data_IF_096470364777
#
_entry.id   IF_096470364777
#
_cell.length_a   1.000
_cell.length_b   1.000
_cell.length_c   1.000
_cell.angle_alpha   90.00
_cell.angle_beta   90.00
_cell.angle_gamma   90.00
#
_symmetry.space_group_name_H-M   'P 1'
#
loop_
_entity.id
_entity.type
_entity.pdbx_description
1 polymer ?
#
# COMPACT_ATOMS: atom_id res chain seq x y z
N UNK A 1 29.38 -4.12 1.29
CA UNK A 1 28.70 -5.53 1.42
C UNK A 1 27.72 -5.50 0.50
N UNK A 2 27.74 -5.57 -0.75
CA UNK A 2 26.41 -5.26 -1.60
C UNK A 2 26.29 -5.72 -2.65
N UNK A 3 27.44 -6.71 -2.53
CA UNK A 3 27.51 -7.68 -4.15
C UNK A 3 26.54 -8.93 -4.16
N UNK A 4 26.28 -9.76 -2.63
CA UNK A 4 25.64 -11.02 -3.20
C UNK A 4 24.41 -11.61 -3.43
N UNK A 5 23.53 -10.80 -4.02
CA UNK A 5 21.99 -11.26 -4.37
C UNK A 5 21.88 -11.14 -6.01
N UNK A 6 22.68 -11.27 -6.26
CA UNK A 6 22.62 -11.16 -7.95
C UNK A 6 22.38 -12.45 -8.79
N UNK A 7 21.79 -13.54 -8.29
CA UNK A 7 21.55 -14.50 -8.78
C UNK A 7 20.26 -14.85 -8.98
N UNK A 8 19.74 -15.14 -10.58
CA UNK A 8 18.33 -16.58 -10.22
C UNK A 8 17.09 -16.09 -10.55
N UNK A 9 16.74 -16.43 -11.94
CA UNK A 9 15.35 -16.50 -12.43
C UNK A 9 13.76 -16.33 -12.19
N UNK A 10 13.25 -15.97 -13.42
CA UNK A 10 11.93 -14.90 -13.61
C UNK A 10 10.72 -16.21 -13.30
N UNK A 11 10.34 -15.81 -11.95
CA UNK A 11 9.48 -16.63 -11.05
C UNK A 11 8.33 -15.61 -11.39
N UNK A 12 7.21 -15.80 -11.18
CA UNK A 12 5.72 -14.90 -10.66
C UNK A 12 6.12 -14.65 -9.64
N UNK A 13 5.80 -12.95 -9.72
CA UNK A 13 5.67 -11.82 -8.14
C UNK A 13 5.04 -12.68 -7.54
N UNK A 14 3.73 -13.50 -7.41
CA UNK A 14 3.25 -14.34 -6.43
C UNK A 14 3.41 -15.05 -5.67
N UNK A 15 5.14 -15.88 -6.22
CA UNK A 15 5.98 -16.65 -5.99
C UNK A 15 7.16 -16.36 -5.18
N UNK A 16 7.67 -14.95 -5.57
CA UNK A 16 8.46 -14.61 -4.77
C UNK A 16 8.49 -13.95 -3.54
N UNK A 17 6.78 -13.25 -3.01
CA UNK A 17 6.65 -13.26 -2.21
C UNK A 17 6.21 -13.90 -1.31
N UNK A 18 6.44 -15.76 -1.70
CA UNK A 18 6.16 -16.50 -0.38
C UNK A 18 7.44 -16.77 0.72
N UNK A 19 8.49 -16.04 0.47
CA UNK A 19 9.71 -15.95 1.11
C UNK A 19 10.03 -14.68 1.89
N UNK A 20 9.16 -13.90 2.06
CA UNK A 20 8.80 -12.74 3.09
C UNK A 20 7.85 -12.78 3.83
N UNK A 21 8.09 -13.80 4.66
CA UNK A 21 7.19 -13.90 6.01
C UNK A 21 7.26 -13.43 6.99
N UNK A 22 9.32 -13.15 6.87
CA UNK A 22 10.05 -12.74 7.99
C UNK A 22 9.56 -11.34 9.14
N UNK A 23 9.44 -11.38 10.48
CA UNK A 23 9.45 -10.51 10.90
C UNK A 23 9.99 -9.06 10.28
N UNK A 24 9.42 -7.55 10.43
CA UNK A 24 9.86 -6.61 10.10
C UNK A 24 11.59 -6.54 10.40
N UNK A 25 11.89 -7.05 11.38
CA UNK A 25 13.39 -7.13 11.93
C UNK A 25 14.55 -8.22 11.05
N UNK A 26 13.90 -8.74 10.49
CA UNK A 26 14.33 -9.66 9.22
C UNK A 26 14.54 -9.43 7.70
N UNK A 27 13.66 -8.55 7.53
CA UNK A 27 13.75 -7.17 6.39
C UNK A 27 14.95 -5.78 6.66
N UNK A 28 15.13 -5.98 5.47
CA UNK A 28 16.81 -5.07 5.36
C UNK A 28 16.09 -3.79 5.43
N UNK A 29 15.08 -3.79 5.13
CA UNK A 29 14.34 -2.57 4.23
C UNK A 29 14.10 -1.29 5.80
N UNK A 30 13.51 -2.11 7.00
CA UNK A 30 12.55 -1.84 8.25
C UNK A 30 13.63 -1.07 8.55
N UNK A 31 15.15 -1.62 9.22
CA UNK A 31 16.10 -1.23 10.09
C UNK A 31 16.74 -0.04 9.24
N UNK A 32 17.05 0.05 8.06
CA UNK A 32 17.80 0.70 7.28
C UNK A 32 16.92 2.19 7.10
N UNK A 33 15.24 2.13 6.68
CA UNK A 33 14.66 3.41 7.39
C UNK A 33 14.05 3.38 8.91
N UNK A 34 14.43 2.90 9.72
CA UNK A 34 14.06 2.84 11.03
C UNK A 34 12.84 2.74 11.37
N UNK A 35 11.82 1.51 10.31
CA UNK A 35 10.68 1.38 10.57
C UNK A 35 9.97 0.16 11.66
N UNK A 36 11.15 -0.33 11.77
CA UNK A 36 10.98 -1.86 13.07
C UNK A 36 9.95 -1.44 13.89
N UNK A 37 9.82 -0.54 14.91
CA UNK A 37 8.89 -0.46 15.88
C UNK A 37 8.06 0.88 15.46
N UNK A 38 7.74 1.10 14.12
CA UNK A 38 6.74 1.83 13.94
C UNK A 38 5.69 1.56 13.13
N UNK A 39 3.92 1.91 13.20
CA UNK A 39 2.79 1.21 12.70
C UNK A 39 3.48 2.11 10.68
N UNK A 40 4.03 1.43 9.97
CA UNK A 40 4.00 1.78 8.86
C UNK A 40 2.99 1.56 7.89
N UNK A 41 2.54 3.14 7.10
CA UNK A 41 1.71 2.92 6.43
C UNK A 41 2.22 3.63 5.37
N UNK A 42 2.34 2.97 4.14
CA UNK A 42 2.55 2.96 2.85
C UNK A 42 2.09 3.13 1.42
N UNK A 43 2.34 4.33 0.90
CA UNK A 43 1.85 4.99 -0.39
C UNK A 43 2.90 4.10 -1.12
N UNK A 44 2.47 3.57 -2.59
CA UNK A 44 4.01 2.88 -3.43
C UNK A 44 3.14 2.86 -4.92
N UNK A 45 3.71 3.82 -5.34
CA UNK A 45 3.40 4.47 -6.70
C UNK A 45 2.95 6.15 -7.12
N UNK A 46 2.91 6.14 -8.45
CA UNK A 46 2.95 7.23 -9.19
C UNK A 46 1.73 8.40 -8.32
N UNK A 47 2.18 9.48 -8.03
CA UNK A 47 2.27 10.75 -7.40
C UNK A 47 1.17 12.02 -8.80
N UNK A 48 0.94 11.18 -9.50
CA UNK A 48 0.03 11.82 -10.64
C UNK A 48 -1.23 12.25 -10.28
N UNK A 49 -1.87 13.19 -11.60
CA UNK A 49 -3.07 13.73 -11.20
C UNK A 49 -4.37 12.73 -10.67
N UNK A 50 -4.01 11.71 -11.37
CA UNK A 50 -5.39 10.51 -11.04
C UNK A 50 -5.35 9.78 -9.56
N UNK A 51 -4.29 10.29 -8.59
CA UNK A 51 -4.67 9.81 -7.42
C UNK A 51 -4.55 11.30 -5.99
N UNK A 52 -5.34 10.63 -5.31
CA UNK A 52 -5.93 12.19 -4.30
C UNK A 52 -4.82 11.71 -3.35
N UNK A 53 -3.83 12.43 -2.88
CA UNK A 53 -2.88 12.84 -1.98
C UNK A 53 -2.81 13.54 -1.01
N UNK A 54 -4.08 14.55 -1.05
CA UNK A 54 -4.60 15.56 0.09
C UNK A 54 -5.13 15.15 0.94
N UNK A 55 -5.82 13.43 0.89
CA UNK A 55 -6.15 13.01 1.95
C UNK A 55 -5.55 11.96 2.74
N UNK A 56 -4.42 11.76 1.77
CA UNK A 56 -3.43 11.09 2.58
C UNK A 56 -2.61 12.12 3.49
N UNK A 57 -2.42 13.35 3.01
CA UNK A 57 -1.68 14.55 3.85
C UNK A 57 -2.49 14.82 4.75
N UNK A 58 -3.37 15.17 4.97
CA UNK A 58 -4.73 15.50 5.58
C UNK A 58 -4.84 14.43 6.92
N UNK A 59 -4.60 12.83 6.29
CA UNK A 59 -4.93 12.06 7.78
C UNK A 59 -3.18 12.18 8.48
N UNK A 60 -1.92 12.65 7.83
CA UNK A 60 -0.59 12.44 8.07
C UNK A 60 -0.64 13.71 9.32
N UNK A 61 -1.01 14.63 8.96
CA UNK A 61 -1.75 15.53 9.82
C UNK A 61 -2.10 15.46 11.52
N UNK A 62 -3.77 15.04 11.38
CA UNK A 62 -4.53 13.95 11.92
C UNK A 62 -3.42 13.34 12.89
N UNK A 63 -2.15 12.60 12.71
CA UNK A 63 -1.90 11.73 12.99
C UNK A 63 -0.30 11.86 13.76
N UNK A 64 0.10 13.47 13.74
CA UNK A 64 1.35 13.70 13.42
C UNK A 64 2.33 13.01 15.14
N UNK A 65 1.46 13.15 15.96
CA UNK A 65 1.81 13.23 17.77
C UNK A 65 1.82 11.56 17.57
N UNK A 66 1.32 10.68 16.66
CA UNK A 66 1.17 8.99 16.90
C UNK A 66 2.23 8.60 16.43
N UNK A 67 2.64 7.29 17.10
CA UNK A 67 4.09 6.33 16.57
C UNK A 67 3.84 5.63 15.14
N UNK A 68 2.98 6.39 14.18
CA UNK A 68 2.51 6.51 12.99
C UNK A 68 3.62 6.60 11.99
N UNK A 69 4.17 5.96 10.85
CA UNK A 69 5.17 6.75 10.04
C UNK A 69 4.69 6.31 8.55
N UNK A 70 4.21 7.15 7.95
CA UNK A 70 4.10 8.01 6.62
C UNK A 70 5.29 7.38 5.96
N UNK A 71 5.14 6.63 5.25
CA UNK A 71 6.31 6.29 3.85
C UNK A 71 5.59 6.23 2.37
N UNK A 72 6.15 7.21 1.39
CA UNK A 72 5.66 6.72 0.26
C UNK A 72 7.01 6.85 -0.72
N UNK A 73 6.54 6.08 -1.48
CA UNK A 73 7.63 5.72 -2.41
C UNK A 73 7.25 5.44 -4.06
N UNK A 74 7.86 6.87 -4.74
CA UNK A 74 6.75 7.55 -5.49
C UNK A 74 7.92 8.59 -6.50
N UNK A 75 7.14 8.58 -8.05
CA UNK A 75 7.63 9.61 -8.89
C UNK A 75 6.25 10.22 -9.17
N UNK A 76 6.59 11.18 -9.90
CA UNK A 76 5.60 11.99 -10.67
C UNK A 76 5.22 13.68 -10.42
N UNK A 77 4.33 14.41 -10.65
CA UNK A 77 4.23 15.45 -11.15
C UNK A 77 3.73 16.57 -9.80
N UNK A 78 3.23 15.80 -8.84
CA UNK A 78 2.67 16.47 -7.46
C UNK A 78 3.82 15.86 -7.00
N UNK A 79 4.77 15.26 -7.22
CA UNK A 79 5.95 14.89 -5.94
C UNK A 79 6.59 15.99 -5.00
N UNK A 80 7.40 17.17 -5.64
CA UNK A 80 7.79 18.00 -5.57
C UNK A 80 6.82 19.29 -4.27
N UNK A 81 6.04 19.41 -5.09
CA UNK A 81 4.61 20.20 -4.15
C UNK A 81 4.17 19.41 -3.13
N UNK A 82 4.28 17.95 -3.53
CA UNK A 82 3.68 17.23 -2.11
C UNK A 82 4.69 17.47 -1.08
N UNK A 83 6.04 17.28 -1.11
CA UNK A 83 6.85 17.61 -0.33
C UNK A 83 7.56 18.63 0.45
N UNK A 84 7.08 19.86 -0.71
CA UNK A 84 7.11 21.15 0.17
C UNK A 84 6.21 21.63 1.29
N UNK A 85 4.74 20.97 0.65
CA UNK A 85 3.69 20.84 1.99
C UNK A 85 3.77 20.06 3.13
N UNK A 86 4.74 18.82 3.03
CA UNK A 86 5.15 18.19 4.09
C UNK A 86 5.74 18.59 5.17
N UNK A 87 6.50 19.61 4.32
CA UNK A 87 8.18 20.31 5.29
C UNK A 87 7.37 21.45 5.61
N UNK A 88 6.42 22.19 4.84
CA UNK A 88 5.83 23.55 5.65
C UNK A 88 4.84 23.49 6.61
N UNK A 89 4.30 22.20 6.98
CA UNK A 89 3.30 21.24 8.17
C UNK A 89 4.68 20.94 9.24
N UNK A 90 5.60 20.81 8.60
CA UNK A 90 6.34 20.08 9.95
C UNK A 90 6.09 18.60 10.08
N UNK A 91 5.84 17.66 9.15
CA UNK A 91 5.45 17.05 9.27
C UNK A 91 6.33 15.75 9.63
N UNK A 92 7.32 15.47 10.63
CA UNK A 92 8.52 14.72 11.31
C UNK A 92 8.80 13.04 10.53
N UNK A 93 7.05 12.55 10.65
CA UNK A 93 6.97 11.57 11.26
C UNK A 93 6.57 10.86 9.07
N UNK A 94 6.85 11.50 8.12
CA UNK A 94 6.87 11.64 6.94
C UNK A 94 7.63 11.36 6.09
N UNK A 95 7.85 10.45 4.98
CA UNK A 95 9.32 10.47 4.29
C UNK A 95 8.80 9.94 2.61
N UNK A 96 8.99 10.53 1.67
CA UNK A 96 9.17 10.56 0.26
C UNK A 96 10.67 10.24 0.12
N UNK A 97 10.16 8.86 -1.01
CA UNK A 97 11.52 8.62 -1.46
C UNK A 97 11.33 7.94 -2.66
N UNK A 98 12.60 7.95 -3.63
CA UNK A 98 11.96 7.29 -4.83
C UNK A 98 13.26 6.35 -5.34
N UNK A 99 12.20 5.20 -5.36
CA UNK A 99 13.19 3.55 -5.71
C UNK A 99 13.24 2.75 -6.48
N UNK A 100 14.21 3.28 -7.44
CA UNK A 100 14.37 2.46 -9.08
C UNK A 100 14.51 1.32 -9.66
N UNK A 101 14.48 0.67 -8.27
CA UNK A 101 14.56 -1.10 -8.50
C UNK A 101 13.30 -1.54 -8.13
N UNK A 102 12.77 -2.16 -8.88
CA UNK A 102 11.53 -3.55 -9.28
C UNK A 102 12.17 -4.47 -8.23
N UNK A 103 13.05 -4.81 -8.15
CA UNK A 103 13.85 -6.09 -7.02
C UNK A 103 13.44 -5.42 -5.89
N UNK A 104 13.85 -4.17 -5.33
CA UNK A 104 13.22 -3.64 -3.43
C UNK A 104 11.81 -4.01 -4.10
N UNK A 105 10.75 -3.78 -4.36
CA UNK A 105 9.38 -4.13 -4.26
C UNK A 105 9.02 -4.63 -3.28
N UNK A 106 9.21 -6.09 -3.18
CA UNK A 106 8.72 -7.19 -2.61
C UNK A 106 8.66 -6.99 -0.87
N UNK A 107 10.36 -5.74 -0.35
CA UNK A 107 10.71 -5.73 0.62
C UNK A 107 9.53 -4.96 1.36
N UNK A 108 10.03 -3.39 1.19
CA UNK A 108 8.61 -2.58 1.31
C UNK A 108 7.64 -2.70 1.60
N UNK A 109 6.76 -3.52 0.75
CA UNK A 109 5.49 -4.10 0.36
C UNK A 109 5.49 -4.75 1.81
N UNK A 110 6.36 -5.69 1.94
CA UNK A 110 5.76 -6.62 3.32
C UNK A 110 6.72 -6.13 4.14
N UNK A 111 6.66 -4.84 4.36
CA UNK A 111 7.29 -4.24 5.57
C UNK A 111 6.24 -2.89 5.75
N UNK A 112 5.14 -2.66 5.07
CA UNK A 112 4.16 -1.82 5.88
C UNK A 112 3.02 -2.91 6.64
N UNK A 113 2.83 -1.81 7.35
CA UNK A 113 1.34 -2.63 8.16
C UNK A 113 0.25 -2.06 7.66
N UNK A 114 -0.23 -1.02 6.74
CA UNK A 114 -1.13 -0.61 6.07
C UNK A 114 -0.39 0.33 4.66
N UNK A 115 -1.31 -0.68 3.49
CA UNK A 115 -1.29 0.09 1.92
C UNK A 115 -2.20 1.05 1.62
N UNK A 116 -1.47 1.90 0.95
CA UNK A 116 -2.70 3.07 0.77
C UNK A 116 -2.69 2.95 -0.67
N UNK A 117 -3.77 2.47 -1.19
CA UNK A 117 -4.42 2.58 -2.76
C UNK A 117 -5.18 3.74 -3.06
N UNK A 118 -4.64 4.77 -3.77
CA UNK A 118 -5.66 5.82 -3.84
C UNK A 118 -6.45 6.23 -5.64
N UNK A 119 -7.49 6.66 -5.63
CA UNK A 119 -7.67 7.38 -6.72
C UNK A 119 -8.84 8.37 -6.95
N UNK A 120 -8.23 9.63 -7.74
CA UNK A 120 -9.05 10.75 -7.78
C UNK A 120 -10.74 10.46 -7.85
N UNK A 121 -11.08 11.07 -7.00
CA UNK A 121 -12.98 11.15 -7.45
C UNK A 121 -12.92 11.65 -8.88
N UNK A 122 -13.51 10.77 -9.45
CA UNK A 122 -13.75 10.99 -11.23
C UNK A 122 -13.15 10.14 -12.36
N UNK A 123 -12.08 9.77 -11.27
CA UNK A 123 -10.68 8.84 -12.50
C UNK A 123 -10.82 7.36 -12.24
N UNK A 124 -12.27 6.90 -11.61
CA UNK A 124 -12.85 5.39 -11.37
C UNK A 124 -12.48 4.22 -12.05
N UNK A 125 -13.02 4.97 -13.50
CA UNK A 125 -13.69 4.12 -14.59
C UNK A 125 -12.32 4.13 -15.53
N UNK A 126 -11.08 5.68 -15.37
CA UNK A 126 -10.03 5.42 -16.26
C UNK A 126 -8.64 4.96 -15.71
N UNK A 127 -8.84 4.10 -14.20
CA UNK A 127 -7.44 3.90 -13.56
C UNK A 127 -7.74 1.96 -12.91
N UNK A 128 -6.91 1.70 -13.88
CA UNK A 128 -6.15 0.09 -13.23
C UNK A 128 -5.90 0.37 -11.69
N UNK A 129 -5.99 -0.55 -10.89
CA UNK A 129 -5.84 -0.69 -9.33
C UNK A 129 -4.25 -1.21 -9.75
N UNK A 130 -3.13 -0.80 -10.00
CA UNK A 130 -1.75 -1.34 -10.70
C UNK A 130 -1.28 -1.41 -8.98
N UNK A 131 -1.20 -0.63 -8.00
CA UNK A 131 -0.50 -0.75 -6.66
C UNK A 131 -1.72 -2.12 -5.73
N UNK A 132 -3.06 -1.99 -6.16
CA UNK A 132 -3.66 -3.31 -5.26
C UNK A 132 -3.40 -4.61 -5.41
N UNK A 133 -2.78 -4.86 -6.11
CA UNK A 133 -2.66 -6.31 -6.45
C UNK A 133 -1.15 -6.84 -5.73
N UNK A 134 0.13 -6.13 -5.83
CA UNK A 134 1.08 -6.40 -4.95
C UNK A 134 1.00 -5.96 -3.46
N UNK A 135 -0.09 -5.23 -2.80
CA UNK A 135 0.11 -4.92 -2.03
C UNK A 135 -0.96 -6.64 -1.22
N UNK A 136 -1.94 -6.47 -2.01
CA UNK A 136 -2.84 -8.58 -2.12
C UNK A 136 -1.83 -9.54 -1.65
N UNK A 137 -0.96 -9.40 -2.66
CA UNK A 137 -0.15 -10.22 -2.71
C UNK A 137 1.31 -10.44 -1.60
N UNK A 138 1.71 -9.31 -0.99
CA UNK A 138 2.59 -8.90 0.03
C UNK A 138 1.36 -9.57 1.25
N UNK A 139 0.00 -9.70 1.27
CA UNK A 139 -0.51 -10.13 2.57
C UNK A 139 -0.83 -8.91 3.55
N UNK A 140 -1.01 -7.72 2.68
CA UNK A 140 -0.93 -6.63 3.82
C UNK A 140 -2.07 -6.24 3.71
N UNK A 141 -2.57 -5.35 4.54
CA UNK A 141 -4.61 -4.51 4.61
C UNK A 141 -4.16 -3.46 3.75
N UNK A 142 -5.44 -2.91 3.27
CA UNK A 142 -5.39 -2.11 1.98
C UNK A 142 -6.29 -1.54 2.42
N UNK A 143 -6.00 0.16 2.94
CA UNK A 143 -6.56 1.26 2.72
C UNK A 143 -7.28 1.76 1.35
N UNK A 144 -8.05 1.45 0.77
CA UNK A 144 -8.39 2.21 -0.86
C UNK A 144 -9.12 3.87 -0.39
N UNK A 145 -8.63 5.02 -0.70
CA UNK A 145 -9.01 6.03 -1.07
C UNK A 145 -9.55 6.53 -2.56
N UNK A 146 -11.13 6.65 -2.26
CA UNK A 146 -11.65 6.61 -3.61
C UNK A 146 -13.32 6.98 -3.32
N UNK A 147 -13.56 7.62 -4.28
CA UNK A 147 -15.15 7.41 -4.45
C UNK A 147 -16.32 6.36 -4.42
N UNK A 148 -17.10 7.16 -3.46
CA UNK A 148 -18.22 5.94 -3.42
C UNK A 148 -18.72 4.72 -4.70
N UNK A 149 -18.59 5.51 -5.57
CA UNK A 149 -19.11 5.03 -6.40
C UNK A 149 -17.76 3.63 -7.08
N UNK A 150 -16.58 3.75 -6.73
CA UNK A 150 -15.37 3.22 -7.61
C UNK A 150 -15.79 1.65 -6.87
N UNK A 151 -15.53 0.43 -7.87
CA UNK A 151 -15.80 -0.39 -7.59
C UNK A 151 -14.47 -1.18 -6.18
N UNK A 152 -13.28 -0.52 -6.43
CA UNK A 152 -12.30 -0.23 -5.63
C UNK A 152 -13.09 -1.21 -4.01
N UNK A 153 -14.37 -0.49 -3.32
CA UNK A 153 -15.05 -0.73 -2.44
C UNK A 153 -15.84 -1.90 -2.32
N UNK A 154 -16.20 -2.52 -2.99
CA UNK A 154 -16.98 -3.55 -3.24
C UNK A 154 -15.56 -4.94 -2.90
N UNK A 155 -14.39 -4.47 -3.87
CA UNK A 155 -12.90 -5.58 -4.02
C UNK A 155 -12.57 -4.83 -2.05
N UNK A 156 -12.87 -4.38 -1.36
CA UNK A 156 -12.54 -4.24 0.04
C UNK A 156 -13.58 -5.23 0.92
N UNK A 157 -14.34 -5.46 0.61
CA UNK A 157 -15.95 -5.45 1.23
C UNK A 157 -15.68 -7.68 0.85
N UNK A 158 -15.32 -7.88 -0.21
CA UNK A 158 -15.32 -8.84 -0.61
C UNK A 158 -14.35 -9.57 -0.06
N UNK A 159 -13.50 -8.92 -0.39
CA UNK A 159 -11.90 -9.39 0.36
C UNK A 159 -11.57 -9.51 1.48
N UNK A 160 -12.78 -8.73 2.37
CA UNK A 160 -12.54 -8.44 3.93
C UNK A 160 -10.96 -8.04 4.54
N UNK A 161 -10.03 -7.53 3.49
CA UNK A 161 -8.52 -7.21 3.30
C UNK A 161 -8.55 -6.03 3.43
N UNK A 162 -9.41 -5.52 3.82
CA UNK A 162 -9.05 -3.48 3.61
C UNK A 162 -10.37 -3.01 4.05
N UNK A 163 -10.60 -1.41 4.49
CA UNK A 163 -11.34 -0.69 4.29
C UNK A 163 -11.20 0.07 3.01
N UNK A 164 -12.53 1.32 2.94
CA UNK A 164 -12.56 2.25 1.81
C UNK A 164 -12.98 3.29 2.54
N UNK A 165 -12.28 4.36 2.32
CA UNK A 165 -12.10 5.98 2.48
C UNK A 165 -12.65 6.76 1.33
N UNK A 166 -13.89 7.74 1.66
CA UNK A 166 -13.90 8.73 0.34
C UNK A 166 -13.33 9.59 0.39
N UNK A 167 -12.73 10.09 -0.58
CA UNK A 167 -11.92 11.12 -1.36
C UNK A 167 -12.24 12.19 -0.09
N UNK A 168 -11.22 13.38 0.87
CA UNK A 168 -11.30 14.18 1.35
C UNK A 168 -11.53 13.51 2.94
N UNK A 169 -12.04 12.00 3.11
CA UNK A 169 -12.67 11.96 4.52
C UNK A 169 -11.40 11.24 5.46
N UNK A 170 -10.07 11.94 5.72
CA UNK A 170 -8.97 11.63 6.54
C UNK A 170 -9.19 11.29 8.04
N UNK A 171 -10.22 11.49 8.27
CA UNK A 171 -11.03 11.12 9.52
C UNK A 171 -10.82 9.87 9.68
N UNK A 172 -12.26 9.12 8.62
CA UNK A 172 -12.11 7.65 8.71
C UNK A 172 -10.99 6.87 8.86
N UNK A 173 -10.07 7.83 7.62
CA UNK A 173 -8.17 7.12 7.02
C UNK A 173 -7.74 6.78 8.58
N UNK A 174 -7.81 7.89 8.97
CA UNK A 174 -6.77 8.02 10.77
C UNK A 174 -7.91 7.01 11.57
N UNK A 175 -8.87 7.11 11.98
CA UNK A 175 -9.97 6.21 12.77
C UNK A 175 -9.27 4.90 12.21
N UNK A 176 -9.35 4.42 10.97
CA UNK A 176 -8.63 3.09 10.29
C UNK A 176 -7.54 2.38 10.56
N UNK A 177 -6.47 3.33 10.47
CA UNK A 177 -4.85 3.67 11.21
C UNK A 177 -4.94 2.94 12.67
N UNK A 178 -5.29 3.99 13.20
CA UNK A 178 -5.73 3.68 15.02
C UNK A 178 -6.36 2.29 15.30
N UNK A 179 -7.64 1.84 14.59
CA UNK A 179 -7.91 0.39 14.85
C UNK A 179 -6.52 -0.26 14.67
N UNK A 180 -6.31 -0.46 13.39
CA UNK A 180 -4.99 -1.66 12.87
C UNK A 180 -4.05 -0.97 13.72
N UNK A 181 -3.44 -0.11 14.10
CA UNK A 181 -2.41 0.00 15.14
C UNK A 181 -2.73 -0.91 16.39
N UNK A 182 -4.04 -0.57 17.46
CA UNK A 182 -4.03 -1.03 18.32
C UNK A 182 -4.65 -2.28 18.16
N UNK A 183 -5.13 -2.78 17.45
CA UNK A 183 -5.89 -4.26 17.37
C UNK A 183 -5.01 -5.20 16.08
N UNK A 184 -3.91 -5.63 16.91
CA UNK A 184 -3.05 -6.65 16.17
C UNK A 184 -3.60 -7.73 15.60
N UNK A 185 -4.58 -8.45 16.11
CA UNK A 185 -5.68 -9.60 15.73
C UNK A 185 -6.17 -9.29 14.41
N UNK A 186 -7.18 -8.26 14.27
CA UNK A 186 -7.69 -7.97 13.06
C UNK A 186 -6.50 -7.83 12.29
N UNK A 187 -5.69 -7.07 12.22
CA UNK A 187 -4.77 -6.46 11.25
C UNK A 187 -3.82 -7.90 10.88
N UNK A 188 -3.97 -8.92 11.43
CA UNK A 188 -3.33 -10.47 11.04
C UNK A 188 -4.68 -11.08 10.51
N UNK A 189 -6.02 -10.77 10.59
CA UNK A 189 -7.17 -11.69 9.84
C UNK A 189 -7.02 -10.67 8.66
N UNK A 190 -6.95 -9.72 8.44
CA UNK A 190 -6.84 -8.88 7.06
C UNK A 190 -5.22 -9.32 6.65
N UNK A 191 -4.77 -9.22 7.21
CA UNK A 191 -3.13 -9.68 6.53
C UNK A 191 -3.76 -11.20 5.19
N UNK A 192 -4.04 -11.89 6.29
CA UNK A 192 -4.66 -13.35 5.62
C UNK A 192 -5.60 -13.37 4.88
N UNK A 193 -6.69 -12.66 4.36
CA UNK A 193 -7.65 -12.07 3.65
C UNK A 193 -7.21 -11.75 2.85
N UNK A 194 -6.16 -10.64 2.47
CA UNK A 194 -5.30 -9.99 1.55
C UNK A 194 -4.61 -10.69 0.76
N UNK A 195 -3.87 -11.80 1.45
CA UNK A 195 -3.45 -12.89 0.54
C UNK A 195 -4.40 -14.13 -0.41
N UNK A 196 -5.45 -14.31 0.95
CA UNK A 196 -6.24 -15.47 0.12
C UNK A 196 -7.20 -14.64 -0.84
N UNK A 197 -7.58 -13.59 -0.98
CA UNK A 197 -8.11 -12.80 -1.84
C UNK A 197 -7.80 -12.80 -3.05
N UNK A 198 -6.74 -12.26 -3.29
CA UNK A 198 -5.56 -12.60 -4.82
C UNK A 198 -5.20 -13.85 -5.10
N UNK A 199 -4.91 -15.22 -3.93
CA UNK A 199 -4.86 -16.89 -4.44
C UNK A 199 -6.72 -17.18 -5.13
N UNK A 200 -7.35 -16.42 -4.90
CA UNK A 200 -8.66 -16.85 -5.37
C UNK A 200 -9.36 -16.06 -5.89
N UNK A 201 -8.94 -15.14 -6.91
CA UNK A 201 -9.44 -14.16 -7.24
C UNK A 201 -8.56 -13.54 -8.96
N UNK A 202 -7.09 -13.22 -8.23
CA UNK A 202 -6.42 -13.00 -9.34
C UNK A 202 -5.23 -13.56 -9.66
N UNK A 203 -5.11 -15.03 -9.41
CA UNK A 203 -3.92 -15.86 -9.75
C UNK A 203 -4.64 -16.11 -11.52
N UNK A 204 -3.17 -16.33 -12.58
CA UNK A 204 -2.96 -16.39 -13.94
C UNK A 204 -4.16 -17.28 -14.65
N UNK A 205 -4.21 -18.35 -13.63
CA UNK A 205 -5.18 -19.12 -14.23
C UNK A 205 -6.67 -18.77 -14.25
N UNK A 206 -7.30 -18.28 -12.81
CA UNK A 206 -8.92 -17.79 -12.71
C UNK A 206 -8.30 -16.81 -14.04
N UNK A 207 -7.69 -15.25 -14.23
CA UNK A 207 -8.10 -13.98 -14.99
C UNK A 207 -7.91 -14.74 -16.26
N UNK A 208 -6.93 -16.27 -16.73
CA UNK A 208 -6.94 -16.26 -18.00
C UNK A 208 -8.02 -17.43 -18.45
N UNK A 209 -8.88 -18.12 -16.88
CA UNK A 209 -10.02 -18.57 -17.87
C UNK A 209 -11.33 -17.59 -17.93
N UNK A 210 -11.49 -16.55 -17.43
CA UNK A 210 -12.36 -15.36 -17.11
C UNK A 210 -11.99 -14.66 -18.33
N UNK A 211 -10.85 -14.45 -18.81
CA UNK A 211 -10.69 -13.60 -20.22
C UNK A 211 -11.31 -14.78 -21.11
N UNK A 212 -10.72 -15.79 -21.26
CA UNK A 212 -11.77 -16.96 -22.14
C UNK A 212 -13.20 -17.35 -22.12
N UNK A 213 -13.73 -16.33 -21.23
CA UNK A 213 -15.28 -16.72 -21.08
C UNK A 213 -15.91 -15.50 -21.99
N UNK A 214 -15.29 -14.40 -22.08
CA UNK A 214 -15.91 -13.21 -22.95
C UNK A 214 -15.29 -13.21 -24.22
N UNK A 215 -14.47 -13.68 -25.03
CA UNK A 215 -13.71 -13.80 -26.14
C UNK A 215 -14.30 -15.23 -26.50
#
# INVERSE_FOLDING_TARGET
>A
MLISYMTGKKKSYANNLRGFKDAKDNNWFAPEHNLVNKFTVLYSGNMGLCHDMDTILETAKLLRDEPIQFVCISIGAKRQSFLEEVNDLGLTKFSVSVLLRKKVLPYYLTDCNLSLVTVEAGMESLVAPSKLHPALAAGRPIAVICSKYSYLRKMMIDGKCGVSVENGDSMIQTKSIRLLNSDRKLAELMNKASRKYLQSNFTQPIIASQYFCVV
#
